data_IF_965673427512
#
_entry.id   IF_965673427512
#
_cell.length_a   1.000
_cell.length_b   1.000
_cell.length_c   1.000
_cell.angle_alpha   90.00
_cell.angle_beta   90.00
_cell.angle_gamma   90.00
#
_symmetry.space_group_name_H-M   'P 1'
#
loop_
_entity.id
_entity.type
_entity.pdbx_description
1 polymer ?
#
# COMPACT_ATOMS: atom_id res chain seq x y z
N UNK A 1 1.61 15.11 -0.58
CA UNK A 1 1.23 15.31 1.21
C UNK A 1 -0.47 15.68 1.42
N UNK A 2 -0.54 17.38 1.49
CA UNK A 2 -1.99 17.81 1.56
C UNK A 2 -3.20 16.89 0.45
N UNK A 3 -2.71 16.85 -1.13
CA UNK A 3 -3.57 16.02 -1.74
C UNK A 3 -3.82 15.16 -1.13
N UNK A 4 -2.63 14.11 -0.84
CA UNK A 4 -3.27 12.67 -0.11
C UNK A 4 -4.01 12.88 1.43
N UNK A 5 -4.09 13.68 2.47
CA UNK A 5 -4.40 13.89 3.30
C UNK A 5 -6.11 14.69 3.13
N UNK A 6 -6.13 14.98 2.43
CA UNK A 6 -7.36 15.29 1.63
C UNK A 6 -8.28 14.22 1.08
N UNK A 7 -7.63 13.19 0.73
CA UNK A 7 -8.25 11.65 -0.07
C UNK A 7 -8.87 11.15 1.14
N UNK A 8 -8.31 11.07 2.33
CA UNK A 8 -8.93 10.34 3.51
C UNK A 8 -10.15 10.34 3.69
N UNK A 9 -10.97 11.28 3.42
CA UNK A 9 -12.34 11.51 3.72
C UNK A 9 -13.02 11.30 2.50
N UNK A 10 -12.65 10.54 1.20
CA UNK A 10 -13.64 10.44 0.14
C UNK A 10 -13.30 9.12 0.16
N UNK A 11 -14.71 8.35 0.03
CA UNK A 11 -14.82 7.05 -0.41
C UNK A 11 -14.72 6.47 -1.83
N UNK A 12 -14.53 7.31 -2.42
CA UNK A 12 -14.14 6.82 -3.83
C UNK A 12 -12.79 6.48 -3.82
N UNK A 13 -11.88 6.46 -2.68
CA UNK A 13 -10.53 6.09 -2.81
C UNK A 13 -9.62 4.96 -1.81
N UNK A 14 -9.08 3.90 -2.53
CA UNK A 14 -8.75 3.21 -1.68
C UNK A 14 -6.74 3.23 -1.37
N UNK A 15 -6.68 3.13 -0.12
CA UNK A 15 -5.25 3.64 0.25
C UNK A 15 -4.58 2.06 0.64
N UNK A 16 -4.03 1.47 -0.54
CA UNK A 16 -3.47 0.09 -0.58
C UNK A 16 -1.87 0.06 0.16
N UNK A 17 -2.12 -0.16 1.48
CA UNK A 17 -0.84 -0.73 1.96
C UNK A 17 0.05 -1.94 1.57
N UNK A 18 1.25 -1.83 1.23
CA UNK A 18 1.94 -2.84 0.42
C UNK A 18 3.32 -3.62 1.48
N UNK A 19 3.08 -2.91 2.68
CA UNK A 19 4.15 -3.32 3.45
C UNK A 19 4.07 -4.94 4.49
N UNK A 20 5.04 -4.72 4.85
CA UNK A 20 4.70 -6.73 5.83
C UNK A 20 3.67 -6.31 6.74
N UNK A 21 2.86 -7.46 7.21
CA UNK A 21 2.13 -7.11 8.18
C UNK A 21 2.00 -6.62 9.28
N UNK A 22 3.25 -7.03 9.82
CA UNK A 22 3.91 -6.14 11.21
C UNK A 22 3.86 -4.58 11.33
N UNK A 23 4.39 -4.27 9.51
CA UNK A 23 4.36 -2.91 9.55
C UNK A 23 2.84 -1.96 9.75
N UNK A 24 1.82 -3.20 8.90
CA UNK A 24 0.60 -2.54 8.50
C UNK A 24 -0.17 -2.86 10.11
N UNK A 25 0.03 -3.61 11.01
CA UNK A 25 -0.47 -3.43 12.42
C UNK A 25 0.17 -2.60 13.26
N UNK A 26 1.23 -1.95 13.05
CA UNK A 26 1.91 -1.06 13.79
C UNK A 26 3.02 -1.65 14.68
N UNK A 27 3.12 -2.91 14.83
CA UNK A 27 4.01 -3.62 15.18
C UNK A 27 5.81 -3.03 15.25
N UNK A 28 5.86 -2.60 14.12
CA UNK A 28 7.33 -2.12 13.33
C UNK A 28 7.12 -0.97 12.57
N UNK A 29 8.13 -0.38 11.63
CA UNK A 29 8.20 0.82 10.90
C UNK A 29 8.68 0.34 9.77
N UNK A 30 9.79 -1.09 10.17
CA UNK A 30 11.00 -1.58 9.16
C UNK A 30 10.25 -2.81 8.54
N UNK A 31 10.83 -3.64 7.60
CA UNK A 31 10.76 -4.70 7.14
C UNK A 31 11.05 -5.09 8.31
N UNK A 32 10.96 -6.91 8.57
CA UNK A 32 11.87 -8.03 9.84
C UNK A 32 13.38 -7.95 9.08
N UNK A 33 14.44 -8.63 10.09
CA UNK A 33 15.40 -8.67 9.95
C UNK A 33 16.70 -7.83 9.71
N UNK A 34 15.73 -6.43 10.33
CA UNK A 34 16.82 -5.74 10.49
C UNK A 34 17.08 -4.84 11.81
N UNK A 35 17.20 -3.20 11.80
CA UNK A 35 17.15 -2.40 12.66
C UNK A 35 15.55 -1.78 12.75
N UNK A 36 14.36 -1.81 13.58
CA UNK A 36 13.21 -1.35 13.47
C UNK A 36 13.57 0.13 13.54
N UNK A 37 13.58 0.70 12.84
CA UNK A 37 13.98 2.50 12.23
C UNK A 37 13.67 2.79 10.84
N UNK A 38 12.56 4.42 10.88
CA UNK A 38 12.30 4.59 10.20
C UNK A 38 11.34 6.13 10.63
N UNK A 39 10.15 5.85 10.43
CA UNK A 39 9.52 6.69 10.67
C UNK A 39 9.23 6.81 12.63
N UNK A 40 8.72 8.17 12.88
CA UNK A 40 7.98 8.36 14.11
C UNK A 40 7.54 7.50 14.93
N UNK A 41 6.16 7.04 13.94
CA UNK A 41 5.24 6.51 14.68
C UNK A 41 4.98 5.15 14.03
N UNK A 42 4.21 4.26 14.32
CA UNK A 42 4.06 2.56 14.06
C UNK A 42 2.67 2.70 14.11
N UNK A 43 2.11 2.27 13.05
CA UNK A 43 0.59 1.96 12.38
C UNK A 43 0.41 2.54 10.75
N UNK A 44 -0.74 2.52 10.14
CA UNK A 44 -0.77 2.47 8.73
C UNK A 44 -2.02 4.09 8.85
N UNK A 45 -2.04 4.13 7.52
CA UNK A 45 -2.97 5.31 7.42
C UNK A 45 -4.43 4.97 7.56
N UNK A 46 -5.08 5.43 8.23
CA UNK A 46 -6.31 5.36 8.54
C UNK A 46 -7.35 4.85 7.08
N UNK A 47 -7.76 3.51 7.62
CA UNK A 47 -8.81 3.02 6.59
C UNK A 47 -8.39 2.56 4.88
N UNK A 48 -6.68 2.21 5.41
CA UNK A 48 -5.53 1.39 4.68
C UNK A 48 -5.84 -0.04 4.92
N UNK A 49 -6.22 -0.39 3.20
CA UNK A 49 -6.66 -1.72 3.22
C UNK A 49 -4.86 -2.49 3.12
N UNK A 50 -4.81 -3.96 3.20
CA UNK A 50 -3.17 -4.32 3.24
C UNK A 50 -3.56 -6.14 2.39
N UNK A 51 -1.90 -5.92 1.33
CA UNK A 51 -1.96 -6.62 0.52
C UNK A 51 -0.30 -6.70 0.19
N UNK A 52 -0.40 -7.81 1.21
CA UNK A 52 1.72 -7.85 1.19
C UNK A 52 2.26 -7.92 -0.07
N UNK A 53 3.05 -7.26 -0.95
CA UNK A 53 3.77 -6.99 -1.89
C UNK A 53 4.22 -8.64 -2.47
N UNK A 54 4.74 -9.48 -1.03
CA UNK A 54 5.34 -10.20 -1.52
C UNK A 54 4.56 -11.10 -2.18
N UNK A 55 3.21 -11.42 -1.72
CA UNK A 55 1.91 -12.11 -1.74
C UNK A 55 1.43 -12.10 -3.34
N UNK A 56 2.06 -11.14 -4.24
CA UNK A 56 2.14 -10.99 -5.72
C UNK A 56 2.78 -11.71 -6.61
N UNK A 57 4.20 -12.23 -5.76
CA UNK A 57 5.37 -13.03 -6.32
C UNK A 57 5.53 -14.11 -6.21
N UNK A 58 5.81 -14.87 -7.16
CA UNK A 58 6.40 -16.65 -6.72
C UNK A 58 7.14 -16.55 -6.03
N UNK A 59 7.78 -17.53 -6.04
CA UNK A 59 9.34 -18.18 -4.72
C UNK A 59 10.51 -17.48 -5.89
N UNK A 60 10.09 -17.09 -7.17
CA UNK A 60 11.45 -16.75 -7.78
C UNK A 60 11.47 -15.45 -8.37
N UNK A 61 10.46 -14.72 -7.60
CA UNK A 61 10.28 -13.05 -7.88
C UNK A 61 9.88 -12.42 -9.01
N UNK A 62 9.17 -13.57 -9.60
CA UNK A 62 7.99 -13.39 -10.55
C UNK A 62 6.66 -13.04 -9.97
N UNK A 63 6.29 -11.90 -11.25
CA UNK A 63 4.89 -11.98 -10.71
C UNK A 63 4.20 -13.38 -10.69
N UNK A 64 3.50 -13.72 -10.04
CA UNK A 64 2.27 -14.56 -10.39
C UNK A 64 1.01 -14.03 -11.48
N UNK A 65 0.09 -15.31 -11.48
CA UNK A 65 -0.40 -15.43 -12.92
C UNK A 65 -1.39 -14.11 -13.04
N UNK A 66 -1.90 -13.28 -13.55
CA UNK A 66 -2.85 -12.40 -13.57
C UNK A 66 -3.92 -12.48 -13.18
N UNK A 67 -4.70 -14.02 -13.44
CA UNK A 67 -5.74 -14.35 -12.84
C UNK A 67 -5.66 -14.52 -11.34
N UNK A 68 -4.43 -14.80 -10.80
CA UNK A 68 -4.21 -14.75 -9.07
C UNK A 68 -3.92 -13.39 -8.64
N UNK A 69 -3.72 -12.51 -9.80
CA UNK A 69 -3.33 -10.84 -9.05
C UNK A 69 -5.13 -10.45 -9.35
N UNK A 70 -5.93 -10.70 -9.96
CA UNK A 70 -7.11 -10.43 -10.12
C UNK A 70 -7.94 -10.84 -8.84
N UNK A 71 -7.77 -12.20 -8.62
CA UNK A 71 -7.89 -12.24 -7.32
C UNK A 71 -7.68 -11.88 -5.69
N UNK A 72 -6.47 -11.91 -5.92
CA UNK A 72 -5.63 -11.09 -5.09
C UNK A 72 -6.19 -9.79 -4.40
N UNK A 73 -6.24 -8.81 -5.67
CA UNK A 73 -6.73 -7.25 -5.68
C UNK A 73 -8.34 -7.09 -4.77
N UNK A 74 -9.10 -7.71 -5.80
CA UNK A 74 -10.41 -7.91 -5.49
C UNK A 74 -11.10 -8.39 -4.09
N UNK A 75 -9.89 -8.98 -3.27
CA UNK A 75 -10.27 -9.70 -1.85
C UNK A 75 -9.78 -8.05 -1.04
N UNK A 76 -8.84 -7.27 -1.88
CA UNK A 76 -9.04 -6.08 -0.95
C UNK A 76 -9.88 -4.60 -1.60
N UNK A 77 -10.52 -5.17 -2.08
CA UNK A 77 -11.23 -4.10 -3.23
C UNK A 77 -11.29 -3.32 -3.52
N UNK A 78 -9.97 -4.16 -4.90
CA UNK A 78 -9.79 -4.16 -5.77
C UNK A 78 -9.98 -4.45 -7.33
N UNK A 79 -10.81 -3.83 -8.09
CA UNK A 79 -11.25 -4.53 -9.73
C UNK A 79 -11.27 -3.97 -10.49
N UNK A 80 -10.85 -5.06 -11.29
CA UNK A 80 -10.96 -4.65 -12.52
C UNK A 80 -11.49 -3.76 -13.39
N UNK A 81 -12.92 -3.63 -13.33
CA UNK A 81 -14.00 -2.95 -13.65
C UNK A 81 -14.18 -1.67 -13.15
N UNK A 82 -12.80 -1.26 -12.11
CA UNK A 82 -12.20 0.27 -11.94
C UNK A 82 -12.98 1.28 -11.64
N UNK A 83 -13.62 0.98 -10.07
CA UNK A 83 -14.65 2.27 -9.91
C UNK A 83 -13.60 3.50 -9.23
N UNK A 84 -12.98 2.94 -7.36
CA UNK A 84 -11.68 4.04 -7.31
C UNK A 84 -10.58 4.11 -7.38
N UNK A 85 -10.29 5.41 -7.17
CA UNK A 85 -8.83 5.43 -7.29
C UNK A 85 -8.00 5.32 -6.17
N UNK A 86 -6.61 4.07 -6.73
CA UNK A 86 -6.10 3.59 -5.86
C UNK A 86 -4.38 4.12 -5.48
N UNK A 87 -4.26 4.68 -4.11
CA UNK A 87 -3.56 5.55 -4.05
C UNK A 87 -1.95 3.77 -3.14
N UNK A 88 -1.51 3.51 -3.71
CA UNK A 88 -0.47 2.53 -3.02
C UNK A 88 0.74 3.10 -2.42
N UNK A 89 1.36 2.64 -1.74
CA UNK A 89 2.07 2.69 -0.19
C UNK A 89 2.79 2.10 0.11
N UNK A 90 4.50 2.37 0.38
CA UNK A 90 4.92 1.37 1.29
C UNK A 90 5.69 2.26 2.48
N UNK A 91 6.79 2.01 2.64
CA UNK A 91 7.81 2.67 3.39
C UNK A 91 8.68 3.67 3.02
N UNK A 92 9.04 3.97 1.69
CA UNK A 92 9.81 4.76 0.84
C UNK A 92 9.36 4.50 -0.75
N UNK A 93 8.50 3.98 -1.07
CA UNK A 93 7.79 3.76 -2.17
C UNK A 93 8.42 2.74 -2.98
N UNK A 94 9.66 2.30 -3.01
CA UNK A 94 10.01 0.87 -3.84
C UNK A 94 9.19 -0.34 -4.17
N UNK A 95 8.32 -0.79 -2.84
CA UNK A 95 7.21 -1.99 -3.32
C UNK A 95 6.34 -1.37 -3.10
N UNK A 96 5.86 -0.23 -3.25
CA UNK A 96 4.74 0.51 -3.77
C UNK A 96 4.63 0.52 -5.71
N UNK A 97 5.44 0.56 -6.21
CA UNK A 97 6.24 0.50 -7.49
C UNK A 97 5.49 -0.66 -7.96
N UNK A 98 5.93 -1.96 -7.62
CA UNK A 98 5.67 -3.34 -7.64
C UNK A 98 4.32 -3.76 -7.55
N UNK A 99 3.62 -2.92 -6.75
CA UNK A 99 2.56 -3.27 -6.49
C UNK A 99 1.47 -2.28 -7.82
N UNK A 100 2.05 -0.87 -7.88
CA UNK A 100 1.19 -0.20 -8.79
C UNK A 100 1.45 -0.70 -10.38
N UNK A 101 2.86 -1.54 -10.61
CA UNK A 101 3.11 -2.11 -12.06
C UNK A 101 2.29 -3.59 -12.30
N UNK A 102 2.08 -4.24 -10.99
CA UNK A 102 0.83 -5.26 -11.35
C UNK A 102 -0.16 -4.66 -11.91
N UNK A 103 -0.82 -3.57 -11.22
CA UNK A 103 -2.51 -2.82 -10.94
C UNK A 103 -1.97 -2.26 -12.29
N UNK A 104 -1.38 -1.83 -12.54
CA UNK A 104 -1.40 -0.77 -13.99
C UNK A 104 -1.25 -1.29 -15.48
N UNK A 105 0.22 -2.37 -15.63
CA UNK A 105 0.66 -3.10 -16.59
C UNK A 105 0.14 -4.22 -16.98
N UNK A 106 -0.04 -5.14 -15.81
CA UNK A 106 -0.43 -6.29 -16.02
C UNK A 106 -2.44 -6.37 -15.79
N UNK A 107 -2.78 -5.87 -14.68
CA UNK A 107 -4.39 -5.53 -14.85
C UNK A 107 -4.95 -4.81 -15.68
N UNK A 108 -4.19 -3.63 -16.25
CA UNK A 108 -4.96 -2.74 -16.72
C UNK A 108 -5.88 -1.73 -16.16
N UNK A 109 -5.44 -1.52 -14.70
CA UNK A 109 -6.43 -0.44 -14.20
C UNK A 109 -5.71 0.85 -14.16
N UNK A 110 -6.19 2.04 -15.02
CA UNK A 110 -5.70 2.83 -15.24
C UNK A 110 -5.41 3.96 -13.88
N UNK A 111 -6.40 3.94 -13.05
CA UNK A 111 -6.47 4.65 -11.30
C UNK A 111 -5.90 4.43 -10.44
N UNK A 112 -4.49 4.53 -10.77
CA UNK A 112 -3.78 3.68 -9.68
C UNK A 112 -2.25 4.74 -9.45
N UNK A 113 -2.08 5.16 -8.88
CA UNK A 113 -1.08 5.87 -8.20
C UNK A 113 -0.14 5.84 -7.06
N UNK A 114 1.03 6.37 -6.58
CA UNK A 114 2.16 5.58 -5.90
C UNK A 114 1.83 7.25 -5.18
N UNK A 115 1.86 6.55 -3.62
CA UNK A 115 2.50 8.14 -2.70
C UNK A 115 3.50 8.02 -2.27
N UNK A 116 4.56 8.67 -3.34
CA UNK A 116 5.87 8.52 -3.24
C UNK A 116 6.22 8.84 -1.46
N UNK A 117 6.24 9.93 -0.71
CA UNK A 117 6.27 10.47 0.58
C UNK A 117 6.48 8.57 1.48
N UNK A 118 5.17 7.75 1.37
CA UNK A 118 4.92 7.22 2.03
C UNK A 118 4.93 7.14 3.24
N UNK A 119 4.84 5.99 4.28
CA UNK A 119 5.06 5.77 5.63
C UNK A 119 6.24 6.51 5.98
N UNK A 120 7.49 6.61 5.55
CA UNK A 120 8.15 7.94 6.33
C UNK A 120 7.75 9.18 6.63
N UNK A 121 7.19 9.62 5.21
CA UNK A 121 6.61 10.77 5.24
C UNK A 121 5.43 10.75 6.51
N UNK A 122 4.55 10.10 6.24
CA UNK A 122 3.13 10.29 6.92
C UNK A 122 3.55 10.00 8.23
N UNK A 123 4.16 8.61 8.24
CA UNK A 123 4.19 8.43 9.61
C UNK A 123 5.12 9.30 10.69
N UNK A 124 5.72 10.71 10.14
CA UNK A 124 7.19 11.17 10.68
C UNK A 124 6.30 13.03 10.86
N UNK A 125 5.35 12.89 10.05
CA UNK A 125 4.58 14.62 10.03
C UNK A 125 3.40 14.49 11.45
N UNK A 126 3.96 14.91 12.58
CA UNK A 126 3.10 15.99 13.36
C UNK A 126 1.67 15.94 12.86
N UNK A 127 0.42 15.50 13.48
CA UNK A 127 -1.11 15.64 13.48
C UNK A 127 -1.45 14.87 11.94
N UNK A 128 -1.01 14.23 11.42
CA UNK A 128 -1.32 13.38 10.57
C UNK A 128 -1.87 11.99 11.12
N UNK A 129 -3.06 11.58 10.85
CA UNK A 129 -3.39 10.72 11.38
C UNK A 129 -2.79 9.33 11.59
N UNK A 130 -3.02 8.47 12.58
CA UNK A 130 -2.34 7.37 11.97
C UNK A 130 -3.30 6.44 12.94
N UNK A 131 -3.69 4.91 11.82
CA UNK A 131 -4.49 3.62 12.78
C UNK A 131 -3.63 2.71 13.41
N UNK A 132 -3.88 1.90 14.18
CA UNK A 132 -3.32 1.38 14.92
C UNK A 132 -3.87 -0.42 15.23
N UNK A 133 -3.63 -1.81 15.15
CA UNK A 133 -4.35 -2.58 15.40
C UNK A 133 -4.22 -3.08 13.65
#
# INVERSE_FOLDING_TARGET
RVEVLNKLNSSNNIFLDVRSPEEYRGERVSPPGGFDHGAERKGRIPGAVHLFFRDLLNEDDTFISEKDLERKFAEVGITVDGGKEIVSYCRLSHRATLSWFAIKEILGIDKVRIYDGSWTEWGSIVGFPVEQG
#
